data_IF_177301389164
#
_entry.id   IF_177301389164
#
_cell.length_a   1.000
_cell.length_b   1.000
_cell.length_c   1.000
_cell.angle_alpha   90.00
_cell.angle_beta   90.00
_cell.angle_gamma   90.00
#
_symmetry.space_group_name_H-M   'P 1'
#
loop_
_entity.id
_entity.type
_entity.pdbx_description
1 polymer ?
#
# COMPACT_ATOMS: atom_id res chain seq x y z
N UNK A 1 -1.59 -12.62 11.79
CA UNK A 1 -2.49 -12.40 10.96
C UNK A 1 -2.92 -11.54 11.77
N UNK A 2 -3.57 -10.02 11.71
CA UNK A 2 -4.48 -9.03 12.23
C UNK A 2 -6.15 -9.40 11.30
N UNK A 3 -7.02 -9.88 12.24
CA UNK A 3 -7.98 -10.14 11.59
C UNK A 3 -9.60 -9.84 12.53
N UNK A 4 -10.34 -9.26 12.39
CA UNK A 4 -11.74 -9.74 13.35
C UNK A 4 -11.45 -8.68 14.01
N UNK A 5 -10.72 -7.23 14.00
CA UNK A 5 -10.31 -6.04 14.59
C UNK A 5 -11.64 -5.10 14.49
N UNK A 6 -12.18 -4.01 14.98
CA UNK A 6 -12.92 -2.64 14.68
C UNK A 6 -11.95 -1.31 14.83
N UNK A 7 -11.58 -0.20 14.06
CA UNK A 7 -11.23 0.58 14.06
C UNK A 7 -11.91 1.83 13.87
N UNK A 8 -12.11 2.94 14.80
CA UNK A 8 -12.63 3.81 14.55
C UNK A 8 -12.89 5.12 15.27
N UNK A 9 -13.13 6.24 15.65
CA UNK A 9 -12.61 7.62 16.31
C UNK A 9 -10.93 7.24 16.45
N UNK A 10 -10.18 6.70 15.98
CA UNK A 10 -8.87 6.90 16.49
C UNK A 10 -8.17 8.31 15.28
N UNK A 11 -7.58 8.87 16.18
CA UNK A 11 -6.43 9.59 15.82
C UNK A 11 -5.69 8.60 14.28
N UNK A 12 -4.65 7.65 14.99
CA UNK A 12 -4.30 6.80 13.94
C UNK A 12 -4.63 5.53 14.11
N UNK A 13 -5.57 4.32 13.29
CA UNK A 13 -6.35 3.05 14.14
C UNK A 13 -5.34 2.24 14.23
N UNK A 14 -4.28 1.95 12.78
CA UNK A 14 -3.03 0.79 13.08
C UNK A 14 -2.08 0.99 12.75
N UNK A 15 -0.72 0.71 13.22
CA UNK A 15 0.82 0.88 12.91
C UNK A 15 0.88 -0.40 12.69
N UNK A 16 1.73 -1.06 11.87
CA UNK A 16 2.17 -2.14 11.62
C UNK A 16 3.93 -2.10 11.13
N UNK A 17 4.33 -3.15 10.95
CA UNK A 17 5.80 -3.93 10.45
C UNK A 17 5.26 -4.81 9.44
N UNK A 18 5.67 -4.97 8.65
CA UNK A 18 6.15 -5.79 7.25
C UNK A 18 6.04 -7.17 7.94
N UNK A 19 6.09 -7.83 9.28
CA UNK A 19 5.97 -8.96 9.62
C UNK A 19 4.24 -9.51 9.46
N UNK A 20 3.84 -8.55 9.71
CA UNK A 20 2.02 -8.68 9.98
C UNK A 20 1.21 -8.76 8.45
N UNK A 21 0.81 -10.08 8.39
CA UNK A 21 -0.42 -10.47 7.11
C UNK A 21 -1.87 -9.80 7.89
N UNK A 22 -2.42 -8.79 7.03
CA UNK A 22 -3.90 -8.55 7.06
C UNK A 22 -5.14 -9.30 6.44
N UNK A 23 -5.87 -9.84 6.78
CA UNK A 23 -7.23 -9.99 6.09
C UNK A 23 -8.02 -8.88 5.77
N UNK A 24 -9.02 -9.31 4.87
CA UNK A 24 -10.13 -8.40 4.96
C UNK A 24 -11.47 -8.52 6.08
N UNK A 25 -11.12 -9.01 7.29
CA UNK A 25 -12.52 -9.30 7.79
C UNK A 25 -12.09 -8.52 9.01
N UNK A 26 -11.25 -7.02 9.10
CA UNK A 26 -10.64 -5.92 9.61
C UNK A 26 -12.52 -4.65 9.43
N UNK A 27 -12.39 -3.84 10.09
CA UNK A 27 -13.53 -2.70 9.75
C UNK A 27 -12.84 -1.25 10.32
N UNK A 28 -12.72 -0.15 9.61
CA UNK A 28 -11.66 0.67 9.81
C UNK A 28 -12.58 2.02 9.97
N UNK A 29 -14.24 1.93 10.21
CA UNK A 29 -15.44 2.54 10.66
C UNK A 29 -15.70 2.10 11.81
N UNK A 30 -17.18 2.94 12.60
CA UNK A 30 -17.95 2.47 13.08
C UNK A 30 -19.47 1.40 12.83
N UNK A 31 -19.44 0.31 12.77
CA UNK A 31 -20.15 -0.65 12.57
C UNK A 31 -21.77 0.06 12.99
N UNK A 32 -22.00 0.59 13.36
CA UNK A 32 -23.14 1.32 14.29
C UNK A 32 -23.28 2.56 13.23
N UNK A 33 -22.23 3.73 12.43
CA UNK A 33 -22.75 4.40 12.00
C UNK A 33 -21.14 5.08 10.59
N UNK A 34 -21.18 4.08 9.76
CA UNK A 34 -20.21 4.35 8.77
C UNK A 34 -19.62 5.35 8.31
N UNK A 35 -20.03 6.84 8.85
CA UNK A 35 -19.32 8.02 8.72
C UNK A 35 -18.71 8.62 9.43
N UNK A 36 -18.25 7.26 11.06
CA UNK A 36 -17.73 7.92 11.56
C UNK A 36 -16.13 6.90 11.43
N UNK A 37 -15.77 7.64 11.36
CA UNK A 37 -14.32 7.19 10.70
C UNK A 37 -12.92 7.41 11.25
N UNK A 38 -11.61 6.93 11.31
CA UNK A 38 -10.66 7.56 11.83
C UNK A 38 -10.27 8.63 11.83
N UNK A 39 -9.41 9.26 11.80
CA UNK A 39 -9.03 10.98 11.38
C UNK A 39 -7.80 10.26 10.34
N UNK A 40 -6.96 9.50 10.30
CA UNK A 40 -5.50 9.26 9.44
C UNK A 40 -6.38 7.96 9.08
N UNK A 41 -7.07 7.64 7.78
CA UNK A 41 -7.91 6.80 7.40
C UNK A 41 -7.28 5.90 6.85
N UNK A 42 -6.51 5.39 7.42
CA UNK A 42 -5.32 4.10 6.68
C UNK A 42 -4.57 3.21 7.78
N UNK A 43 -4.18 2.01 6.80
CA UNK A 43 -3.15 1.05 7.71
C UNK A 43 -1.56 1.68 7.43
N UNK A 44 -0.98 2.12 8.67
CA UNK A 44 0.87 2.48 8.69
C UNK A 44 1.52 1.21 8.39
N UNK A 45 2.01 1.14 7.18
CA UNK A 45 3.45 0.07 7.19
C UNK A 45 4.56 1.07 7.75
N UNK A 46 4.73 0.83 8.80
CA UNK A 46 6.21 1.74 9.61
C UNK A 46 7.15 1.04 9.94
N UNK A 47 8.16 0.45 8.76
CA UNK A 47 9.05 -0.43 9.21
C UNK A 47 10.69 -0.15 9.02
N UNK A 48 11.61 -0.27 9.28
CA UNK A 48 12.94 -0.55 9.41
C UNK A 48 13.75 -1.62 8.99
N UNK A 49 12.53 -3.01 8.63
CA UNK A 49 12.71 -3.92 7.94
C UNK A 49 12.09 -3.96 6.49
N UNK A 50 12.46 -5.13 5.71
CA UNK A 50 12.02 -5.39 4.51
C UNK A 50 11.50 -6.42 4.71
N UNK A 51 10.61 -6.56 3.62
CA UNK A 51 9.59 -8.07 3.72
C UNK A 51 10.72 -9.20 2.70
N UNK A 52 10.72 -9.89 4.40
CA UNK A 52 11.66 -11.26 3.99
C UNK A 52 11.04 -12.64 4.52
N UNK A 53 9.60 -12.79 4.13
CA UNK A 53 8.90 -13.55 4.38
C UNK A 53 7.64 -13.20 3.17
N UNK A 54 6.86 -14.05 2.76
CA UNK A 54 5.87 -14.46 2.11
C UNK A 54 4.79 -13.69 3.30
N UNK A 55 4.62 -12.36 2.91
CA UNK A 55 3.51 -11.81 3.95
C UNK A 55 1.79 -11.56 2.67
N UNK A 56 1.00 -11.72 3.11
CA UNK A 56 -0.22 -11.18 2.41
C UNK A 56 -1.10 -10.11 3.14
N UNK A 57 -1.78 -8.92 2.15
CA UNK A 57 -2.39 -7.93 2.77
C UNK A 57 -3.65 -7.56 1.76
N UNK A 58 -5.00 -8.03 2.15
CA UNK A 58 -6.09 -8.32 1.37
C UNK A 58 -7.07 -7.47 2.39
N UNK A 59 -6.95 -6.54 2.99
CA UNK A 59 -7.77 -5.20 3.43
C UNK A 59 -8.07 -4.39 2.43
N UNK A 60 -9.35 -4.25 1.92
CA UNK A 60 -9.72 -3.16 1.34
C UNK A 60 -10.68 -1.87 1.12
N UNK A 61 -11.18 -1.92 2.73
CA UNK A 61 -11.86 -0.62 3.38
C UNK A 61 -10.94 0.74 3.13
N UNK A 62 -9.71 0.28 3.71
CA UNK A 62 -8.40 1.26 4.11
C UNK A 62 -7.46 0.97 2.80
N UNK A 63 -6.76 1.78 2.95
CA UNK A 63 -5.31 2.10 1.97
C UNK A 63 -3.93 1.39 2.92
N UNK A 64 -3.28 0.96 2.79
CA UNK A 64 -1.75 0.77 3.24
C UNK A 64 -1.16 1.60 3.09
N UNK A 65 -0.87 2.39 3.93
CA UNK A 65 0.02 3.55 3.46
C UNK A 65 1.72 3.38 4.08
N UNK A 66 2.59 3.23 2.73
CA UNK A 66 4.03 3.06 3.00
C UNK A 66 4.69 4.10 3.42
N UNK A 67 5.14 4.21 4.59
CA UNK A 67 6.14 4.88 5.39
C UNK A 67 7.78 4.74 5.18
N UNK A 68 7.88 4.51 4.32
CA UNK A 68 9.14 4.08 4.25
C UNK A 68 10.01 4.55 2.81
N UNK A 69 11.10 5.44 2.81
CA UNK A 69 11.79 5.78 1.81
C UNK A 69 12.10 4.26 0.71
N UNK A 70 12.72 3.58 1.33
CA UNK A 70 13.28 1.91 0.58
C UNK A 70 12.28 0.98 0.58
N UNK A 71 11.27 0.90 0.35
CA UNK A 71 10.24 -0.85 0.95
C UNK A 71 10.83 -1.61 -0.24
N UNK A 72 11.70 -2.40 0.56
CA UNK A 72 12.33 -3.48 0.04
C UNK A 72 11.11 -5.14 -0.37
N UNK A 73 10.78 -5.45 -1.20
CA UNK A 73 10.57 -7.06 -1.40
C UNK A 73 12.34 -7.55 -1.51
N UNK A 74 12.36 -8.62 -0.15
CA UNK A 74 13.54 -9.02 -0.67
C UNK A 74 13.95 -10.36 -1.22
N UNK A 75 15.11 -10.54 -1.64
CA UNK A 75 15.17 -11.78 -2.79
C UNK A 75 14.29 -13.37 -2.22
N UNK A 76 13.13 -13.63 -2.81
CA UNK A 76 12.78 -14.96 -2.27
C UNK A 76 12.01 -14.98 -1.47
N UNK A 77 11.09 -13.70 -0.79
CA UNK A 77 10.12 -13.47 0.05
C UNK A 77 9.13 -12.82 -1.30
N UNK A 78 7.83 -12.82 -0.84
CA UNK A 78 6.52 -11.94 -1.89
C UNK A 78 5.77 -11.34 -0.75
N UNK A 79 5.58 -10.17 -1.39
CA UNK A 79 4.05 -9.46 -1.26
C UNK A 79 2.82 -9.50 -1.62
N UNK A 80 2.03 -10.45 -1.62
CA UNK A 80 0.36 -10.72 -1.96
C UNK A 80 -0.09 -9.88 -1.74
N UNK A 81 -1.05 -9.09 -2.64
CA UNK A 81 -2.23 -8.20 -2.78
C UNK A 81 -3.24 -8.15 -2.88
N UNK A 82 -4.73 -8.72 -2.27
CA UNK A 82 -5.89 -8.87 -2.58
C UNK A 82 -6.44 -8.40 -3.88
N UNK A 83 -7.55 -8.53 -3.61
CA UNK A 83 -8.79 -7.97 -5.20
C UNK A 83 -8.80 -6.27 -4.53
N UNK A 84 -8.65 -5.22 -5.30
CA UNK A 84 -9.37 -3.86 -4.67
C UNK A 84 -8.18 -3.42 -3.81
N UNK A 85 -7.47 -4.02 -3.18
CA UNK A 85 -6.19 -3.52 -2.12
C UNK A 85 -5.69 -1.92 -2.96
N UNK A 86 -5.57 -0.96 -2.18
CA UNK A 86 -4.62 0.36 -2.58
C UNK A 86 -3.63 0.00 -1.36
N UNK A 87 -2.12 0.58 -1.84
CA UNK A 87 -0.70 0.71 -1.33
C UNK A 87 -0.93 2.14 -1.83
N UNK A 88 -0.62 3.16 -0.46
CA UNK A 88 -0.47 4.37 -0.81
C UNK A 88 0.96 4.75 -0.46
N UNK A 89 1.86 6.29 -1.25
CA UNK A 89 3.29 6.10 -0.62
C UNK A 89 3.48 7.58 -0.13
N UNK A 90 4.14 7.66 0.30
CA UNK A 90 4.40 8.97 1.31
C UNK A 90 5.84 9.73 0.33
N UNK A 91 5.66 10.86 0.08
CA UNK A 91 7.04 11.33 -0.29
C UNK A 91 7.99 10.61 -0.28
N UNK A 92 8.97 10.70 -1.37
CA UNK A 92 10.42 9.93 -1.38
C UNK A 92 10.34 8.67 -1.21
N UNK A 93 9.32 7.98 -0.83
CA UNK A 93 9.05 6.39 -0.85
C UNK A 93 8.90 5.80 -2.76
N UNK A 94 9.89 4.79 -2.50
CA UNK A 94 10.12 3.98 -3.88
C UNK A 94 10.07 2.71 -2.88
N UNK A 95 8.85 1.34 -3.94
CA UNK A 95 9.31 0.01 -3.79
C UNK A 95 9.70 -0.44 -4.54
N UNK A 96 10.80 -1.62 -4.32
CA UNK A 96 11.98 -1.94 -4.97
C UNK A 96 11.49 -3.71 -4.36
N UNK A 97 11.63 -4.45 -5.82
CA UNK A 97 12.09 -5.86 -5.75
C UNK A 97 13.32 -6.03 -6.12
N UNK A 98 13.88 -6.29 -5.24
CA UNK A 98 14.83 -7.03 -4.83
C UNK A 98 15.57 -7.84 -5.89
N UNK A 99 17.02 -8.15 -6.62
CA UNK A 99 17.04 -9.13 -7.45
C UNK A 99 17.00 -10.80 -6.84
N UNK A 100 16.98 -11.51 -8.00
CA UNK A 100 16.73 -12.79 -7.57
C UNK A 100 15.04 -12.87 -8.04
N UNK A 101 14.59 -13.70 -7.10
CA UNK A 101 13.17 -14.23 -6.31
C UNK A 101 12.01 -13.72 -5.88
N UNK A 102 12.54 -12.17 -5.87
CA UNK A 102 11.47 -11.49 -4.88
C UNK A 102 10.05 -11.16 -6.08
N UNK A 103 8.82 -11.03 -5.40
CA UNK A 103 7.76 -11.32 -5.67
C UNK A 103 6.84 -10.28 -5.99
N UNK A 104 6.32 -9.24 -6.77
CA UNK A 104 4.81 -8.70 -5.92
C UNK A 104 3.60 -9.48 -7.16
N UNK A 105 2.85 -10.17 -5.72
CA UNK A 105 1.78 -10.99 -6.38
C UNK A 105 0.73 -9.97 -6.40
N UNK A 106 -0.45 -9.90 -7.20
CA UNK A 106 -1.38 -8.93 -7.43
C UNK A 106 -2.83 -9.68 -7.63
N UNK A 107 -4.06 -8.85 -7.33
CA UNK A 107 -5.10 -10.06 -7.75
C UNK A 107 -4.87 -10.10 -9.58
N UNK A 108 -5.06 -11.44 -9.74
CA UNK A 108 -4.65 -11.71 -11.47
C UNK A 108 -3.66 -12.62 -11.53
N UNK A 109 -2.62 -12.70 -10.72
CA UNK A 109 -1.13 -12.64 -11.08
C UNK A 109 0.18 -12.26 -10.53
N UNK A 110 0.94 -12.89 -10.59
CA UNK A 110 2.47 -12.28 -10.28
C UNK A 110 2.37 -10.80 -11.71
N UNK A 111 3.02 -9.63 -11.06
CA UNK A 111 2.88 -8.66 -12.03
C UNK A 111 2.11 -8.05 -13.20
N UNK A 112 0.81 -8.86 -12.35
CA UNK A 112 -0.26 -8.35 -13.58
C UNK A 112 -0.93 -6.93 -13.63
N UNK A 113 -0.84 -6.44 -14.77
CA UNK A 113 -0.91 -5.07 -14.76
C UNK A 113 -2.25 -4.82 -14.86
N UNK A 114 -3.19 -5.83 -15.23
CA UNK A 114 -4.70 -5.36 -14.98
C UNK A 114 -5.36 -6.01 -13.91
N UNK A 115 -4.28 -5.98 -12.61
CA UNK A 115 -5.09 -6.38 -11.34
C UNK A 115 -6.00 -5.04 -11.21
N UNK A 116 -7.20 -5.07 -9.46
CA UNK A 116 -7.80 -4.07 -9.30
C UNK A 116 -6.64 -2.83 -8.11
N UNK A 117 -5.64 -3.76 -8.11
CA UNK A 117 -4.84 -2.94 -6.89
C UNK A 117 -4.09 -1.89 -7.61
N UNK A 118 -4.36 -0.62 -6.41
CA UNK A 118 -4.07 0.48 -6.69
C UNK A 118 -2.75 1.32 -6.06
N UNK A 119 -1.58 1.55 -6.71
CA UNK A 119 -0.59 2.25 -6.18
C UNK A 119 -0.75 3.51 -6.26
N UNK A 120 -0.70 4.83 -5.41
CA UNK A 120 -1.12 5.94 -5.44
C UNK A 120 -0.20 6.65 -4.84
N UNK A 121 -0.48 8.24 -4.68
CA UNK A 121 0.01 9.27 -3.87
C UNK A 121 -0.84 9.10 -2.28
N UNK A 122 -0.20 9.25 -1.40
CA UNK A 122 -0.67 8.88 0.03
C UNK A 122 -1.39 10.92 0.25
N UNK A 123 -1.29 11.79 -0.71
CA UNK A 123 -2.40 12.44 -0.63
C UNK A 123 -3.83 12.76 -1.57
N UNK A 124 -3.84 10.97 -1.98
CA UNK A 124 -4.55 10.79 -2.85
C UNK A 124 -6.11 10.34 -2.20
N UNK A 125 -6.93 11.24 -2.03
CA UNK A 125 -8.08 10.75 -1.31
C UNK A 125 -9.08 10.18 -2.17
N UNK A 126 -9.14 10.04 -3.88
CA UNK A 126 -9.97 9.73 -4.32
C UNK A 126 -9.83 7.62 -4.23
N UNK A 127 -8.44 7.44 -4.08
CA UNK A 127 -8.44 5.55 -3.18
C UNK A 127 -8.87 5.77 -1.90
N UNK A 128 -9.66 5.06 -1.42
CA UNK A 128 -9.66 4.91 -0.28
C UNK A 128 -9.80 5.38 0.58
N UNK A 129 -9.80 7.28 0.45
CA UNK A 129 -10.25 7.75 1.23
C UNK A 129 -8.58 8.81 1.97
N UNK A 130 -9.02 9.69 2.54
CA UNK A 130 -7.97 11.02 3.21
C UNK A 130 -7.12 9.67 4.28
N UNK A 131 -6.15 9.91 3.53
CA UNK A 131 -5.03 9.22 4.56
C UNK A 131 -4.08 10.31 5.39
N UNK A 132 -3.68 11.19 4.91
CA UNK A 132 -2.77 12.60 5.37
C UNK A 132 -3.71 13.52 6.20
N UNK A 133 -4.87 13.41 7.07
CA UNK A 133 -5.62 13.88 7.59
C UNK A 133 -6.12 15.59 7.47
N UNK A 134 -5.54 15.86 5.73
CA UNK A 134 -5.79 17.47 5.41
C UNK A 134 -7.23 17.52 4.95
N UNK A 135 -8.05 17.04 4.79
CA UNK A 135 -9.20 17.40 3.85
C UNK A 135 -8.73 17.45 2.08
N UNK A 136 -8.95 18.21 1.76
CA UNK A 136 -9.14 18.79 0.38
C UNK A 136 -7.56 19.32 -0.01
N UNK A 137 -6.78 20.01 1.52
CA UNK A 137 -5.69 20.56 1.48
C UNK A 137 -4.62 20.37 0.83
N UNK A 138 -4.58 19.40 -0.36
CA UNK A 138 -3.54 18.71 -0.74
C UNK A 138 -4.25 18.59 -1.95
N UNK A 139 -3.31 18.06 -3.38
CA UNK A 139 -3.74 16.80 -4.20
C UNK A 139 -2.74 16.07 -5.04
N UNK A 140 -2.84 15.33 -5.25
CA UNK A 140 -1.72 14.32 -5.42
C UNK A 140 -0.93 14.96 -6.88
N UNK A 141 0.14 14.83 -7.53
CA UNK A 141 0.50 15.08 -8.34
C UNK A 141 1.85 14.17 -8.79
N UNK A 142 1.66 13.71 -10.21
CA UNK A 142 3.18 13.42 -11.01
C UNK A 142 4.14 13.56 -10.09
N UNK A 143 5.24 12.82 -9.54
CA UNK A 143 6.41 12.38 -8.50
C UNK A 143 6.29 12.66 -7.21
N UNK A 144 4.67 12.34 -6.32
CA UNK A 144 4.67 12.67 -5.63
C UNK A 144 5.14 11.00 -4.58
N UNK A 145 5.95 10.58 -5.01
CA UNK A 145 6.73 9.04 -4.97
C UNK A 145 7.48 8.68 -5.61
N UNK A 146 8.46 7.68 -5.47
CA UNK A 146 9.44 7.24 -6.69
C UNK A 146 8.73 6.17 -7.49
N UNK A 147 7.80 5.18 -6.98
CA UNK A 147 7.39 4.24 -8.33
C UNK A 147 7.58 3.12 -7.86
N UNK A 148 7.89 1.81 -8.37
CA UNK A 148 7.97 0.46 -8.21
C UNK A 148 8.83 0.51 -8.96
N UNK A 149 10.01 -0.04 -8.81
CA UNK A 149 11.25 -0.54 -8.92
C UNK A 149 11.68 -1.66 -9.30
N UNK A 150 11.50 -2.61 -10.10
CA UNK A 150 12.01 -3.57 -10.66
C UNK A 150 13.28 -4.28 -10.87
N UNK A 151 13.89 -4.94 -10.03
CA UNK A 151 15.86 -4.88 -9.98
C UNK A 151 15.78 -6.84 -10.17
N UNK A 152 14.59 -7.39 -10.43
CA UNK A 152 14.50 -8.86 -10.82
C UNK A 152 14.97 -9.44 -12.00
N UNK A 153 15.12 -8.13 -13.00
CA UNK A 153 15.00 -8.29 -14.39
C UNK A 153 16.88 -8.12 -14.91
N UNK A 154 17.33 -8.90 -15.85
CA UNK A 154 18.37 -8.49 -16.03
C UNK A 154 18.83 -6.89 -16.76
N UNK A 155 17.43 -6.27 -16.73
CA UNK A 155 18.07 -4.88 -17.19
C UNK A 155 16.62 -3.97 -16.42
N UNK A 156 16.89 -3.75 -14.97
CA UNK A 156 16.08 -3.28 -13.74
C UNK A 156 15.11 -2.12 -14.73
N UNK A 157 14.28 -1.78 -14.33
CA UNK A 157 13.15 -0.53 -14.51
C UNK A 157 11.90 -0.96 -13.43
N UNK A 158 11.47 0.90 -13.73
CA UNK A 158 9.81 1.08 -13.18
C UNK A 158 8.86 0.85 -13.97
N UNK A 159 8.48 0.02 -12.71
CA UNK A 159 6.74 -0.77 -13.37
C UNK A 159 5.97 0.34 -14.49
N UNK A 160 5.10 0.09 -14.75
CA UNK A 160 4.48 1.29 -16.00
C UNK A 160 3.12 0.90 -16.28
N UNK A 161 2.59 0.27 -15.10
CA UNK A 161 1.01 -0.18 -15.43
C UNK A 161 -0.36 0.75 -15.29
N UNK A 162 -1.21 1.00 -15.32
CA UNK A 162 -2.41 1.64 -15.38
C UNK A 162 -2.81 2.10 -14.10
N UNK A 163 -2.61 1.39 -13.30
CA UNK A 163 -3.14 1.17 -11.63
C UNK A 163 -1.87 1.80 -10.93
N UNK A 164 -1.02 2.37 -11.68
CA UNK A 164 0.13 3.48 -11.27
C UNK A 164 -0.29 4.65 -11.08
N UNK A 165 0.15 5.33 -10.10
CA UNK A 165 -0.58 7.23 -10.61
C UNK A 165 0.32 7.83 -9.54
N UNK A 166 0.66 8.61 -10.13
CA UNK A 166 1.38 10.17 -9.19
C UNK A 166 3.18 9.89 -8.79
N UNK A 167 3.55 8.56 -9.80
CA UNK A 167 5.13 8.44 -9.54
C UNK A 167 5.28 9.40 -10.25
N UNK A 168 7.33 9.07 -10.41
CA UNK A 168 7.70 9.56 -10.97
C UNK A 168 7.59 10.16 -12.43
N UNK A 169 7.09 9.01 -12.97
CA UNK A 169 6.68 8.21 -14.11
C UNK A 169 5.44 8.15 -14.88
N UNK A 170 4.34 8.80 -14.27
CA UNK A 170 2.96 8.86 -14.65
C UNK A 170 2.58 9.76 -13.64
#
# INVERSE_FOLDING_TARGET
MIQNNVFYDNVRPLSISVAFALDDSNTFHNPEAATETNTYNGIFVESINHISAHIAWDETEVAFVIDDNDFWVNSGASLTLGDDVALKFRPDSVMLLEDGTSQLIVAGGVNDKESSVVFTSYKDDSVKGDTNADGAATTPATGDWGGIYDDTADAPYYLSWSNIYYDELH
#
